data_IF_547366138177
#
_entry.id   IF_547366138177
#
_cell.length_a   1.000
_cell.length_b   1.000
_cell.length_c   1.000
_cell.angle_alpha   90.00
_cell.angle_beta   90.00
_cell.angle_gamma   90.00
#
_symmetry.space_group_name_H-M   'P 1'
#
loop_
_entity.id
_entity.type
_entity.pdbx_description
1 polymer ?
#
# COMPACT_ATOMS: atom_id res chain seq x y z
N UNK A 1 13.32 -7.16 -21.68
CA UNK A 1 12.19 -6.48 -21.96
C UNK A 1 12.22 -4.90 -21.05
N UNK A 2 13.02 -3.70 -21.09
CA UNK A 2 13.39 -2.69 -19.92
C UNK A 2 11.51 -2.14 -19.53
N UNK A 3 10.97 -2.08 -18.83
CA UNK A 3 9.73 -1.58 -18.59
C UNK A 3 10.28 0.00 -18.12
N UNK A 4 9.67 0.88 -18.71
CA UNK A 4 9.36 2.05 -18.40
C UNK A 4 9.77 2.31 -16.98
N UNK A 5 10.60 3.25 -16.06
CA UNK A 5 10.21 3.44 -15.22
C UNK A 5 8.85 3.96 -14.49
N UNK A 6 7.92 3.10 -13.70
CA UNK A 6 6.36 4.09 -13.22
C UNK A 6 7.03 5.29 -13.14
N UNK A 7 6.19 6.33 -13.06
CA UNK A 7 5.96 7.75 -13.24
C UNK A 7 5.20 8.03 -12.01
N UNK A 8 5.45 9.43 -12.02
CA UNK A 8 4.12 9.73 -10.99
C UNK A 8 2.98 9.76 -10.70
N UNK A 9 2.03 10.20 -11.92
CA UNK A 9 1.03 10.52 -12.70
C UNK A 9 0.35 8.92 -12.76
N UNK A 10 1.18 8.25 -13.70
CA UNK A 10 1.05 6.51 -13.65
C UNK A 10 0.56 5.92 -12.25
N UNK A 11 1.24 6.45 -11.24
CA UNK A 11 1.26 5.72 -9.65
C UNK A 11 0.07 6.48 -9.57
N UNK A 12 -0.69 7.70 -9.52
CA UNK A 12 -1.48 8.37 -8.52
C UNK A 12 -2.59 7.87 -9.29
N UNK A 13 -2.79 7.47 -10.73
CA UNK A 13 -4.00 6.78 -11.21
C UNK A 13 -3.92 5.02 -11.08
N UNK A 14 -3.14 4.73 -10.34
CA UNK A 14 -3.04 3.36 -10.12
C UNK A 14 -3.49 3.26 -8.42
N UNK A 15 -2.80 4.35 -7.82
CA UNK A 15 -3.37 4.34 -6.48
C UNK A 15 -4.94 4.76 -5.81
N UNK A 16 -5.42 5.72 -6.77
CA UNK A 16 -7.27 6.09 -6.62
C UNK A 16 -7.85 4.89 -7.20
N UNK A 17 -7.54 4.22 -8.62
CA UNK A 17 -8.03 2.86 -9.03
C UNK A 17 -8.16 1.64 -7.76
N UNK A 18 -7.01 1.77 -7.47
CA UNK A 18 -6.86 0.41 -6.45
C UNK A 18 -7.46 0.55 -4.46
N UNK A 19 -7.50 2.09 -4.61
CA UNK A 19 -8.44 2.90 -2.70
C UNK A 19 -9.62 2.38 -3.28
N UNK A 20 -10.14 2.45 -4.60
CA UNK A 20 -11.76 2.18 -4.92
C UNK A 20 -12.15 0.79 -5.31
N UNK A 21 -11.55 -0.03 -5.69
CA UNK A 21 -11.46 -1.45 -6.42
C UNK A 21 -10.90 -2.69 -6.13
N UNK A 22 -9.85 -2.23 -4.85
CA UNK A 22 -8.77 -2.95 -4.58
C UNK A 22 -8.49 -4.49 -6.22
N UNK A 23 -8.03 -3.55 -6.84
CA UNK A 23 -7.87 -3.90 -8.58
C UNK A 23 -6.44 -4.39 -8.27
N UNK A 24 -6.05 -5.78 -8.49
CA UNK A 24 -4.79 -6.59 -8.10
C UNK A 24 -3.77 -5.74 -9.00
N UNK A 25 -4.36 -5.49 -10.49
CA UNK A 25 -3.35 -4.65 -11.39
C UNK A 25 -2.30 -3.60 -10.85
N UNK A 26 -3.31 -2.84 -10.74
CA UNK A 26 -3.31 -1.94 -10.00
C UNK A 26 -2.59 -1.07 -8.78
N UNK A 27 -2.35 -2.55 -7.85
CA UNK A 27 -1.39 -2.85 -6.36
C UNK A 27 -0.28 -3.87 -6.75
N UNK A 28 -0.23 -4.21 -7.66
CA UNK A 28 1.36 -4.66 -8.29
C UNK A 28 1.69 -3.20 -8.88
N UNK A 29 1.24 -2.89 -9.47
CA UNK A 29 1.84 -1.46 -9.81
C UNK A 29 2.38 -0.45 -8.53
N UNK A 30 1.32 -0.33 -7.59
CA UNK A 30 2.03 0.23 -6.47
C UNK A 30 3.22 -0.31 -5.42
N UNK A 31 3.21 -2.05 -5.80
CA UNK A 31 4.44 -2.62 -5.51
C UNK A 31 5.45 -1.90 -6.77
N UNK A 32 5.26 -1.75 -7.82
CA UNK A 32 6.66 -1.53 -8.56
C UNK A 32 7.15 -0.32 -8.14
N UNK A 33 6.13 0.54 -7.56
CA UNK A 33 6.47 1.47 -6.79
C UNK A 33 7.48 2.55 -5.88
N UNK A 34 7.62 0.90 -5.03
CA UNK A 34 7.66 0.83 -3.88
C UNK A 34 9.90 0.84 -4.02
N UNK A 35 9.94 0.17 -5.33
CA UNK A 35 11.16 0.00 -5.73
C UNK A 35 12.00 0.73 -6.76
N UNK A 36 10.95 1.92 -7.07
CA UNK A 36 11.85 3.01 -8.35
C UNK A 36 12.81 4.02 -7.18
N UNK A 37 13.79 4.80 -7.83
CA UNK A 37 14.59 5.58 -7.40
C UNK A 37 14.08 7.07 -7.14
N UNK A 38 12.96 7.13 -7.34
CA UNK A 38 12.55 8.33 -6.75
C UNK A 38 11.86 8.33 -5.35
N UNK A 39 12.52 8.63 -4.35
CA UNK A 39 11.61 9.24 -3.32
C UNK A 39 10.34 9.18 -3.17
N UNK A 40 10.01 10.26 -4.04
CA UNK A 40 8.14 10.99 -4.10
C UNK A 40 7.19 9.70 -4.38
N UNK A 41 7.63 9.07 -5.56
CA UNK A 41 7.12 7.63 -6.24
C UNK A 41 7.07 6.49 -4.95
N UNK A 42 8.28 6.18 -4.32
CA UNK A 42 7.73 5.51 -3.57
C UNK A 42 7.15 6.04 -2.21
N UNK A 43 6.94 7.10 -1.79
CA UNK A 43 6.22 7.23 -0.87
C UNK A 43 5.11 7.43 -0.90
N UNK A 44 4.78 7.78 -2.03
CA UNK A 44 3.33 7.37 -2.69
C UNK A 44 3.03 6.55 -2.73
N UNK A 45 4.11 5.50 -3.23
CA UNK A 45 3.08 4.21 -3.25
C UNK A 45 2.71 3.25 -2.05
N UNK A 46 3.59 3.89 -1.05
CA UNK A 46 3.73 3.27 0.31
C UNK A 46 2.23 3.82 0.97
N UNK A 47 1.95 5.08 0.93
CA UNK A 47 0.84 5.54 1.30
C UNK A 47 -0.17 4.81 0.42
N UNK A 48 -0.23 4.62 -0.23
CA UNK A 48 -1.91 3.64 -1.13
C UNK A 48 -1.66 2.37 -0.42
N UNK A 49 -0.66 1.53 -0.45
CA UNK A 49 -0.44 0.69 -0.15
C UNK A 49 -1.19 0.65 1.71
N UNK A 50 -0.35 1.79 2.12
CA UNK A 50 -1.13 1.79 4.02
C UNK A 50 -2.51 1.90 3.94
N UNK A 51 -3.33 2.30 3.18
CA UNK A 51 -3.91 2.83 3.09
C UNK A 51 -5.37 1.49 2.65
N UNK A 52 -4.80 1.30 1.49
CA UNK A 52 -5.33 -0.30 1.10
C UNK A 52 -5.82 -1.26 2.20
N UNK A 53 -4.50 -1.28 3.02
CA UNK A 53 -5.20 -2.42 4.43
C UNK A 53 -4.84 -3.93 4.66
N UNK A 54 -6.01 -4.36 4.52
CA UNK A 54 -6.32 -5.70 3.94
C UNK A 54 -5.92 -5.87 2.81
N UNK A 55 -6.55 -5.40 1.44
CA UNK A 55 -6.36 -5.77 0.44
C UNK A 55 -5.10 -5.53 -0.30
N UNK A 56 -4.03 -4.72 0.32
CA UNK A 56 -2.87 -4.72 -0.08
C UNK A 56 -1.73 -5.63 0.61
N UNK A 57 -1.97 -5.86 2.20
CA UNK A 57 -1.74 -7.51 2.80
C UNK A 57 -1.83 -8.51 1.82
N UNK A 58 -2.55 -8.81 1.14
CA UNK A 58 -3.03 -9.98 0.45
C UNK A 58 -1.85 -9.69 -0.91
N UNK A 59 -1.88 -8.77 -1.33
CA UNK A 59 -0.64 -8.69 -2.52
C UNK A 59 0.88 -8.45 -2.32
N UNK A 60 1.41 -8.17 -0.82
CA UNK A 60 2.22 -7.83 -0.59
C UNK A 60 2.96 -9.19 -0.09
N UNK A 61 1.97 -9.99 0.04
CA UNK A 61 2.14 -11.65 0.70
C UNK A 61 2.36 -12.34 -0.83
N UNK A 62 1.80 -12.62 -1.61
CA UNK A 62 1.90 -12.48 -2.77
C UNK A 62 2.83 -12.25 -3.48
N UNK A 63 3.48 -10.93 -3.35
CA UNK A 63 4.53 -10.40 -4.29
C UNK A 63 6.27 -10.92 -3.02
N UNK A 64 5.72 -10.69 -1.79
CA UNK A 64 7.09 -11.15 -1.47
C UNK A 64 7.05 -13.04 -1.44
N UNK A 65 6.23 -13.75 -1.69
CA UNK A 65 5.78 -14.93 -1.63
C UNK A 65 6.53 -15.30 -3.68
N UNK A 66 6.23 -14.36 -4.80
CA UNK A 66 7.10 -14.33 -5.76
C UNK A 66 8.60 -13.83 -6.16
N UNK A 67 9.12 -13.63 -4.81
CA UNK A 67 10.38 -12.65 -4.81
C UNK A 67 10.67 -11.08 -5.70
N UNK A 68 9.04 -10.89 -6.01
CA UNK A 68 8.94 -9.44 -7.11
C UNK A 68 9.41 -8.35 -5.68
N UNK A 69 9.28 -8.11 -4.74
CA UNK A 69 9.86 -7.03 -3.81
C UNK A 69 10.57 -8.17 -2.38
N UNK A 70 11.53 -7.21 -2.45
CA UNK A 70 12.15 -7.19 -0.91
C UNK A 70 11.76 -7.68 0.13
N UNK A 71 12.10 -8.26 1.02
CA UNK A 71 11.56 -8.17 2.99
C UNK A 71 11.43 -6.44 3.63
N UNK A 72 12.71 -6.40 2.81
CA UNK A 72 13.58 -4.88 3.33
C UNK A 72 12.37 -3.90 2.87
N UNK A 73 11.82 -3.63 1.90
CA UNK A 73 11.25 -2.89 0.72
C UNK A 73 9.36 -2.91 1.53
N UNK A 74 9.17 -4.16 1.66
CA UNK A 74 8.11 -4.48 2.27
C UNK A 74 7.53 -4.56 3.52
N UNK A 75 8.09 -4.52 3.92
CA UNK A 75 8.08 -4.94 5.88
C UNK A 75 7.60 -3.29 6.66
N UNK A 76 8.16 -1.78 6.02
CA UNK A 76 7.85 -1.02 6.39
C UNK A 76 5.76 -0.99 6.32
N UNK A 77 5.49 -1.40 5.29
CA UNK A 77 4.42 -1.18 4.61
C UNK A 77 3.14 -2.08 5.80
N UNK A 78 3.71 -3.43 5.32
CA UNK A 78 3.39 -4.48 6.55
C UNK A 78 2.88 -4.27 7.71
N UNK A 79 4.01 -3.53 8.56
CA UNK A 79 4.19 -3.21 9.71
C UNK A 79 3.17 -2.19 10.07
N UNK A 80 2.80 -1.08 8.73
CA UNK A 80 1.85 -0.28 8.93
C UNK A 80 0.84 -0.53 9.48
N UNK A 81 0.58 -1.42 8.11
CA UNK A 81 -0.72 -1.95 8.15
C UNK A 81 -1.65 -2.49 9.59
N UNK A 82 -0.61 -3.68 10.01
CA UNK A 82 -0.80 -4.24 11.01
C UNK A 82 -0.96 -3.30 11.99
N UNK A 83 0.06 -2.73 12.49
CA UNK A 83 -0.05 -1.21 13.96
C UNK A 83 -1.79 -0.18 13.27
N UNK A 84 -2.45 -0.12 11.98
CA UNK A 84 -3.36 0.40 11.99
C UNK A 84 -4.64 -0.24 12.13
N UNK A 85 -4.65 -1.33 11.61
CA UNK A 85 -5.48 -2.69 12.27
C UNK A 85 -5.34 -3.04 13.86
N UNK A 86 -4.50 -2.69 14.72
CA UNK A 86 -4.44 -3.31 16.53
C UNK A 86 -4.98 -2.37 17.08
N UNK A 87 -4.74 -0.95 16.53
CA UNK A 87 -5.31 0.11 17.15
C UNK A 87 -6.83 0.20 17.36
N UNK A 88 -6.97 0.29 18.64
CA UNK A 88 -8.58 -0.41 19.31
C UNK A 88 -9.64 0.94 18.84
N UNK A 89 -10.56 0.73 18.06
CA UNK A 89 -11.66 1.84 17.96
C UNK A 89 -11.87 1.98 19.52
N UNK A 90 -11.08 2.54 19.99
CA UNK A 90 -11.94 4.03 21.10
C UNK A 90 -11.50 4.82 21.12
N UNK A 91 -12.49 5.95 20.84
CA UNK A 91 -13.58 6.86 21.57
C UNK A 91 -14.50 7.25 20.54
N UNK A 92 -15.20 6.75 20.89
CA UNK A 92 -17.12 7.31 20.14
C UNK A 92 -18.09 6.43 21.44
N UNK A 93 -18.22 6.89 22.80
CA UNK A 93 -18.76 6.35 23.72
C UNK A 93 -18.74 6.78 25.05
N UNK A 94 -18.58 8.49 24.62
CA UNK A 94 -18.55 9.56 26.00
C UNK A 94 -19.34 10.57 25.86
N UNK A 95 -20.93 9.76 25.16
CA UNK A 95 -21.95 11.26 24.89
C UNK A 95 -23.18 10.17 25.40
N UNK A 96 -23.47 9.83 26.41
CA UNK A 96 -25.26 9.19 27.15
C UNK A 96 -25.11 9.01 28.28
N UNK A 97 -24.71 10.34 28.92
CA UNK A 97 -25.42 10.56 30.26
C UNK A 97 -25.70 11.93 30.65
N UNK A 98 -26.65 12.55 30.77
CA UNK A 98 -27.45 13.65 30.69
C UNK A 98 -29.17 13.34 30.39
#
# INVERSE_FOLDING_TARGET
MTQAPIDLESLLACGVVFRSTADPEAGWKLLEGLESPDPVVRMLAQAFLIEGGSASMSILEDALSEGAVSTDTAAPCIAAILRAQIQPKWIASEHVLN
#
